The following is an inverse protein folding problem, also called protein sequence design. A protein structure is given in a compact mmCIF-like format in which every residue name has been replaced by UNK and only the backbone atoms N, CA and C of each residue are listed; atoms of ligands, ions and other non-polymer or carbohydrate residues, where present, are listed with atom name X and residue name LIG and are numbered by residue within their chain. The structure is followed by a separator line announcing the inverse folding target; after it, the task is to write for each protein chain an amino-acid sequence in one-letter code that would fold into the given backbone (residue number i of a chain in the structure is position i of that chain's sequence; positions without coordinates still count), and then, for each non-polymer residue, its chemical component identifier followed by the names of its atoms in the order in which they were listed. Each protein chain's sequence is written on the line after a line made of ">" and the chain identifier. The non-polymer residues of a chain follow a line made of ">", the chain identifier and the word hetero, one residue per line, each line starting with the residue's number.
data_IF_635776238427
#
_entry.id   IF_635776238427
#
_cell.length_a   1.000
_cell.length_b   1.000
_cell.length_c   1.000
_cell.angle_alpha   90.00
_cell.angle_beta   90.00
_cell.angle_gamma   90.00
#
_symmetry.space_group_name_H-M   'P 1'
#
loop_
_entity.id
_entity.type
_entity.pdbx_description
1 polymer ?
#
# COMPACT_ATOMS: atom_id res chain seq x y z
N UNK A 1 -14.17 -28.65 34.91
CA UNK A 1 -12.73 -27.88 33.95
C UNK A 1 -13.23 -26.48 34.25
N UNK A 2 -12.89 -25.36 34.86
CA UNK A 2 -12.85 -24.21 34.66
C UNK A 2 -11.54 -23.41 33.72
N UNK A 3 -11.65 -22.91 32.67
CA UNK A 3 -10.90 -22.55 31.74
C UNK A 3 -10.84 -21.20 31.59
N UNK A 4 -10.17 -20.31 31.74
CA UNK A 4 -10.05 -18.94 31.48
C UNK A 4 -9.33 -18.63 29.87
N UNK A 5 -9.72 -18.01 28.91
CA UNK A 5 -8.51 -18.09 27.74
C UNK A 5 -8.89 -16.25 27.42
N UNK A 6 -7.69 -15.89 27.81
CA UNK A 6 -6.72 -14.28 27.36
C UNK A 6 -6.42 -14.58 26.18
N UNK A 7 -6.90 -13.63 25.50
CA UNK A 7 -6.55 -13.11 24.14
C UNK A 7 -6.17 -11.87 23.38
N UNK A 8 -4.77 -12.27 23.13
CA UNK A 8 -4.39 -10.76 22.53
C UNK A 8 -4.13 -10.65 21.11
N UNK A 9 -4.25 -9.61 20.43
CA UNK A 9 -4.22 -9.86 18.88
C UNK A 9 -2.96 -8.92 18.57
N UNK A 10 -1.86 -9.32 17.54
CA UNK A 10 -1.02 -8.66 17.26
C UNK A 10 -1.24 -8.68 15.47
N UNK A 11 -1.68 -7.61 14.75
CA UNK A 11 -2.03 -7.42 13.12
C UNK A 11 -2.72 -8.95 12.86
N UNK A 12 -2.53 -9.54 11.62
CA UNK A 12 -3.41 -11.28 11.51
C UNK A 12 -3.15 -12.00 12.57
N UNK A 13 -1.74 -12.28 13.37
CA UNK A 13 -1.45 -13.31 14.28
C UNK A 13 -2.12 -12.83 15.81
N UNK A 14 -2.75 -13.73 16.41
CA UNK A 14 -3.13 -13.97 17.91
C UNK A 14 -2.27 -14.61 18.98
N UNK A 15 -2.10 -14.77 19.58
CA UNK A 15 -1.92 -14.98 21.01
C UNK A 15 -3.10 -15.53 22.19
N UNK A 16 -3.24 -16.57 22.44
CA UNK A 16 -4.02 -17.21 23.40
C UNK A 16 -3.11 -17.85 24.44
N UNK A 17 -3.57 -16.91 25.87
CA UNK A 17 -3.21 -17.75 26.70
C UNK A 17 -3.98 -18.92 27.33
N UNK A 18 -4.09 -20.04 27.63
CA UNK A 18 -4.62 -20.91 28.30
C UNK A 18 -4.44 -21.00 30.09
N UNK A 19 -5.88 -20.46 31.20
CA UNK A 19 -5.39 -20.07 31.79
C UNK A 19 -6.72 -21.23 32.79
N UNK A 20 -5.89 -22.07 33.56
CA UNK A 20 -6.57 -23.10 34.08
C UNK A 20 -7.00 -22.37 35.52
N UNK A 21 -8.21 -22.09 36.09
CA UNK A 21 -8.79 -22.08 37.66
C UNK A 21 -8.88 -23.31 38.21
N UNK A 22 -9.57 -24.24 37.25
CA UNK A 22 -9.86 -25.37 38.23
C UNK A 22 -9.80 -26.54 37.10
N UNK A 23 -9.28 -27.97 37.08
CA UNK A 23 -9.59 -29.21 36.55
C UNK A 23 -8.70 -29.16 34.67
N UNK A 24 -7.07 -28.45 35.56
CA UNK A 24 -6.65 -28.61 34.03
C UNK A 24 -5.61 -30.09 34.18
N UNK A 25 -5.89 -30.37 32.60
CA UNK A 25 -5.34 -31.63 32.64
C UNK A 25 -3.83 -31.68 32.79
N UNK A 26 -3.31 -33.03 33.18
CA UNK A 26 -2.58 -33.23 34.04
C UNK A 26 -1.14 -33.30 32.87
N UNK A 27 -0.82 -33.52 31.83
CA UNK A 27 -0.52 -33.34 30.85
C UNK A 27 -0.01 -31.64 29.84
N UNK A 28 -0.52 -30.66 30.50
CA UNK A 28 -0.81 -29.73 29.91
C UNK A 28 -0.18 -28.63 31.28
N UNK A 29 0.72 -27.39 30.87
CA UNK A 29 1.11 -26.41 32.05
C UNK A 29 -0.10 -25.64 32.13
N UNK A 30 0.00 -24.99 33.23
CA UNK A 30 -1.21 -23.65 33.16
C UNK A 30 -0.40 -22.41 32.48
N UNK A 31 -1.29 -21.48 32.31
CA UNK A 31 -0.32 -20.33 31.38
C UNK A 31 -0.06 -20.58 30.25
N UNK A 32 -0.64 -21.99 29.41
CA UNK A 32 -0.10 -22.12 28.43
C UNK A 32 -0.80 -21.19 26.96
N UNK A 33 0.39 -20.47 26.53
CA UNK A 33 0.93 -19.58 25.39
C UNK A 33 0.38 -20.47 24.14
N UNK A 34 -0.64 -19.87 23.31
CA UNK A 34 -0.71 -20.25 21.86
C UNK A 34 -0.31 -19.37 20.75
N UNK A 35 0.63 -19.38 20.21
CA UNK A 35 1.05 -18.29 19.25
C UNK A 35 0.40 -18.43 17.69
N UNK A 36 -0.92 -17.82 17.05
CA UNK A 36 -1.27 -18.27 16.32
C UNK A 36 -0.87 -17.67 14.75
N UNK A 37 -0.31 -18.33 14.03
CA UNK A 37 0.09 -17.46 12.64
C UNK A 37 -0.88 -18.06 11.44
N UNK A 38 -1.13 -17.20 10.71
CA UNK A 38 -2.59 -16.95 10.29
C UNK A 38 -2.35 -16.87 8.71
N UNK A 39 -3.38 -17.59 7.76
CA UNK A 39 -3.46 -16.90 6.65
C UNK A 39 -3.82 -15.77 6.06
N UNK A 40 -4.14 -15.24 5.04
CA UNK A 40 -4.48 -14.38 4.28
C UNK A 40 -6.05 -13.72 4.71
N UNK A 41 -7.17 -14.70 4.89
CA UNK A 41 -8.37 -14.56 5.46
C UNK A 41 -8.56 -14.56 7.05
N UNK A 42 -7.26 -14.94 7.83
CA UNK A 42 -7.27 -15.05 9.16
C UNK A 42 -7.20 -16.55 9.52
N UNK A 43 -7.32 -17.46 8.70
CA UNK A 43 -7.78 -18.85 9.70
C UNK A 43 -6.26 -19.07 10.27
N UNK A 44 -6.31 -19.79 10.84
CA UNK A 44 -5.62 -20.42 11.82
C UNK A 44 -4.71 -21.71 11.14
N UNK A 45 -3.40 -21.31 11.06
CA UNK A 45 -2.94 -22.26 10.17
C UNK A 45 -1.37 -22.78 10.67
N UNK A 46 -1.25 -22.61 11.52
CA UNK A 46 0.01 -22.89 12.38
C UNK A 46 -0.47 -22.16 13.89
N UNK A 47 0.01 -23.19 14.72
CA UNK A 47 -0.20 -22.71 16.71
C UNK A 47 0.93 -22.95 16.79
N UNK A 48 2.05 -22.22 17.72
CA UNK A 48 3.22 -22.18 18.02
C UNK A 48 3.04 -22.14 19.65
N UNK A 49 4.07 -22.90 20.66
CA UNK A 49 4.12 -22.12 21.70
C UNK A 49 5.35 -21.31 22.87
N UNK A 50 5.54 -21.23 23.51
CA UNK A 50 6.50 -20.10 23.91
C UNK A 50 7.95 -20.77 23.83
N UNK A 51 8.37 -21.69 23.26
CA UNK A 51 9.45 -21.64 23.06
C UNK A 51 9.77 -22.48 21.45
N UNK A 52 8.61 -21.65 20.37
CA UNK A 52 8.18 -21.61 19.20
C UNK A 52 8.17 -23.71 18.55
N UNK A 53 7.48 -24.29 19.44
CA UNK A 53 7.73 -25.68 19.14
C UNK A 53 5.74 -25.79 18.75
N UNK A 54 5.89 -26.52 17.26
CA UNK A 54 4.71 -26.49 17.16
C UNK A 54 3.65 -27.13 17.87
N UNK A 55 2.75 -26.79 18.01
CA UNK A 55 1.19 -27.52 18.94
C UNK A 55 0.26 -27.86 17.53
N UNK A 56 0.25 -27.51 16.49
CA UNK A 56 -1.04 -27.85 15.68
C UNK A 56 -0.73 -27.06 14.38
N UNK A 57 -1.18 -28.26 13.83
CA UNK A 57 -1.03 -27.34 12.13
C UNK A 57 -2.05 -27.84 11.45
N UNK A 58 -2.74 -26.81 10.88
CA UNK A 58 -4.06 -27.18 10.18
C UNK A 58 -4.51 -26.16 8.55
N UNK A 59 -4.53 -27.14 7.72
CA UNK A 59 -5.00 -26.46 6.14
C UNK A 59 -6.47 -26.79 5.94
N UNK A 60 -7.02 -25.79 4.85
CA UNK A 60 -8.58 -25.93 5.10
C UNK A 60 -8.44 -25.69 3.64
N UNK A 61 -10.18 -26.79 3.37
CA UNK A 61 -10.47 -26.54 1.67
C UNK A 61 -11.01 -24.95 1.57
N UNK A 62 -11.29 -24.29 0.41
CA UNK A 62 -12.17 -23.36 0.25
C UNK A 62 -12.98 -22.76 1.11
N UNK A 63 -13.86 -23.82 1.16
CA UNK A 63 -14.92 -23.50 2.11
C UNK A 63 -14.60 -23.05 3.72
N UNK A 64 -13.54 -23.59 4.08
CA UNK A 64 -13.41 -23.94 5.41
C UNK A 64 -13.31 -25.12 6.78
N UNK A 65 -13.89 -26.27 5.21
CA UNK A 65 -13.21 -27.78 5.84
C UNK A 65 -12.10 -27.83 6.26
N UNK A 66 -11.63 -28.45 6.55
CA UNK A 66 -10.13 -29.37 7.32
C UNK A 66 -9.59 -29.71 6.07
N UNK A 67 -8.81 -29.59 5.28
CA UNK A 67 -8.51 -30.63 4.65
C UNK A 67 -7.32 -31.21 4.94
N UNK A 68 -6.21 -30.81 6.35
CA UNK A 68 -5.17 -31.28 6.69
C UNK A 68 -5.28 -31.11 8.02
N UNK A 69 -4.63 -31.66 9.09
CA UNK A 69 -4.65 -31.46 10.40
C UNK A 69 -3.74 -32.22 11.22
N UNK A 70 -2.97 -31.70 12.20
CA UNK A 70 -1.93 -32.13 12.88
C UNK A 70 -1.41 -31.47 14.06
N UNK A 71 -1.66 -32.12 15.38
CA UNK A 71 -1.60 -31.86 16.51
C UNK A 71 -0.86 -32.47 17.31
N UNK A 72 -0.13 -31.98 18.04
CA UNK A 72 1.20 -32.21 18.64
C UNK A 72 0.59 -33.34 20.13
N UNK A 73 -0.08 -33.54 20.36
CA UNK A 73 -1.22 -34.40 21.28
C UNK A 73 -2.73 -33.84 21.06
N UNK A 74 -3.02 -35.17 21.26
CA UNK A 74 -4.80 -35.12 20.95
C UNK A 74 -4.99 -33.79 21.89
N UNK A 75 -5.06 -34.22 23.50
CA UNK A 75 -5.28 -33.38 24.33
C UNK A 75 -5.01 -31.79 24.37
N UNK A 76 -3.54 -31.42 23.69
CA UNK A 76 -3.44 -29.80 22.76
C UNK A 76 -4.42 -29.85 22.01
N UNK A 77 -4.64 -30.16 20.90
CA UNK A 77 -5.53 -30.94 19.81
C UNK A 77 -7.09 -29.75 20.22
N UNK A 78 -7.59 -30.34 21.23
CA UNK A 78 -8.60 -29.75 21.76
C UNK A 78 -9.02 -28.64 21.96
N UNK A 79 -8.18 -27.95 22.35
CA UNK A 79 -7.99 -26.44 22.73
C UNK A 79 -7.90 -25.55 21.38
N UNK A 80 -7.87 -26.27 20.42
CA UNK A 80 -7.68 -25.40 18.65
C UNK A 80 -9.46 -25.17 18.74
N UNK A 81 -9.52 -24.21 19.07
CA UNK A 81 -10.80 -23.55 19.02
C UNK A 81 -10.96 -22.74 17.79
N UNK A 82 -10.25 -21.71 17.14
CA UNK A 82 -10.26 -20.94 16.62
C UNK A 82 -9.65 -21.40 15.32
N UNK A 83 -10.37 -21.42 14.50
CA UNK A 83 -9.59 -22.27 12.94
C UNK A 83 -10.28 -20.85 11.63
N UNK A 84 -10.66 -21.64 10.61
CA UNK A 84 -10.87 -21.01 9.20
C UNK A 84 -11.82 -19.52 9.86
N UNK A 85 -10.93 -18.54 8.66
CA UNK A 85 -11.59 -17.32 9.02
C UNK A 85 -11.62 -16.31 10.65
N UNK A 86 -10.43 -16.88 11.06
CA UNK A 86 -10.46 -16.76 12.74
C UNK A 86 -11.27 -16.94 13.40
N UNK A 87 -12.00 -17.79 13.05
CA UNK A 87 -13.75 -17.87 14.01
C UNK A 87 -13.69 -19.32 14.93
N UNK A 88 -14.48 -19.17 15.79
CA UNK A 88 -14.58 -20.28 16.44
C UNK A 88 -15.24 -21.36 16.02
N UNK A 89 -14.93 -22.43 16.07
CA UNK A 89 -15.54 -23.83 15.73
C UNK A 89 -16.31 -24.26 16.83
N UNK A 90 -17.45 -25.11 17.10
CA UNK A 90 -17.68 -25.50 17.85
C UNK A 90 -17.47 -27.33 17.53
N UNK A 91 -18.09 -28.04 18.65
CA UNK A 91 -18.27 -29.39 19.17
C UNK A 91 -19.11 -30.04 17.89
N UNK A 92 -20.05 -29.03 17.57
CA UNK A 92 -20.97 -29.52 16.32
C UNK A 92 -20.52 -29.29 14.72
N UNK A 93 -18.83 -28.89 14.75
CA UNK A 93 -18.56 -28.39 13.87
C UNK A 93 -18.84 -27.15 12.87
N UNK A 94 -20.01 -26.24 13.41
CA UNK A 94 -20.64 -25.00 13.25
C UNK A 94 -19.12 -23.95 13.20
N UNK A 95 -18.94 -23.03 12.71
CA UNK A 95 -18.29 -21.84 12.86
C UNK A 95 -19.46 -20.74 13.17
N UNK A 96 -18.74 -20.01 14.53
CA UNK A 96 -19.62 -19.26 15.01
C UNK A 96 -18.94 -17.55 14.86
N UNK A 97 -19.89 -16.84 13.81
CA UNK A 97 -19.60 -15.78 12.82
C UNK A 97 -20.05 -14.53 14.03
N UNK A 98 -21.05 -14.73 14.93
CA UNK A 98 -21.70 -13.38 16.16
C UNK A 98 -23.11 -13.74 15.87
N UNK A 99 -23.78 -13.01 14.47
CA UNK A 99 -24.80 -13.08 14.06
C UNK A 99 -25.30 -14.09 13.63
N UNK A 100 -24.23 -15.18 12.90
CA UNK A 100 -24.97 -16.27 11.85
C UNK A 100 -23.70 -17.09 12.34
N UNK A 101 -24.38 -19.09 12.40
CA UNK A 101 -23.34 -20.15 12.38
C UNK A 101 -23.18 -20.29 10.81
N UNK A 102 -21.78 -20.87 10.47
CA UNK A 102 -22.09 -21.20 9.27
C UNK A 102 -21.36 -22.62 9.42
N UNK A 103 -21.80 -23.12 8.24
CA UNK A 103 -21.68 -24.74 8.09
C UNK A 103 -20.77 -24.93 6.98
N UNK A 104 -19.49 -25.71 7.01
CA UNK A 104 -19.04 -25.38 5.85
C UNK A 104 -19.03 -26.51 5.13
N UNK A 105 -19.40 -28.06 5.56
CA UNK A 105 -19.92 -29.15 4.49
C UNK A 105 -21.17 -28.75 3.68
N UNK A 106 -21.54 -27.43 3.85
CA UNK A 106 -22.82 -27.24 3.17
C UNK A 106 -22.51 -25.90 3.13
N UNK A 107 -21.25 -25.36 3.02
CA UNK A 107 -20.81 -23.71 2.25
C UNK A 107 -21.68 -22.95 2.40
N UNK A 108 -22.46 -22.75 2.82
CA UNK A 108 -23.40 -21.32 3.64
C UNK A 108 -24.17 -21.10 5.06
N UNK A 109 -24.65 -20.43 5.15
CA UNK A 109 -25.35 -19.95 6.65
C UNK A 109 -26.08 -20.88 6.53
N UNK A 110 -26.39 -21.41 8.15
CA UNK A 110 -27.25 -22.14 8.49
C UNK A 110 -28.76 -21.59 8.69
N UNK A 111 -28.73 -20.13 8.58
CA UNK A 111 -29.87 -19.08 9.54
C UNK A 111 -29.23 -17.86 7.75
N UNK A 112 -30.65 -17.17 7.49
CA UNK A 112 -30.86 -16.27 6.64
C UNK A 112 -30.06 -15.15 7.09
N UNK A 113 -29.59 -14.11 6.36
CA UNK A 113 -28.57 -12.92 6.75
C UNK A 113 -29.79 -12.19 7.76
N UNK A 114 -29.34 -11.35 8.82
CA UNK A 114 -29.90 -10.25 9.46
C UNK A 114 -29.70 -9.11 8.92
N UNK A 115 -29.24 -8.75 8.27
CA UNK A 115 -28.82 -7.54 7.18
C UNK A 115 -29.60 -7.52 5.84
N UNK A 116 -30.54 -8.33 5.56
CA UNK A 116 -31.20 -8.70 4.15
C UNK A 116 -30.41 -9.22 2.96
N UNK A 117 -30.84 -8.65 2.21
CA UNK A 117 -30.17 -8.69 0.85
C UNK A 117 -28.99 -7.77 0.54
N UNK A 118 -28.34 -7.52 1.18
CA UNK A 118 -27.11 -6.86 1.11
C UNK A 118 -26.03 -7.55 0.56
N UNK A 119 -25.83 -8.43 0.32
CA UNK A 119 -24.98 -9.53 -0.45
C UNK A 119 -25.75 -10.36 -1.45
N UNK A 120 -26.60 -10.25 -1.97
CA UNK A 120 -27.46 -10.79 -2.80
C UNK A 120 -28.79 -11.26 -2.23
N UNK A 121 -29.29 -11.74 -3.35
CA UNK A 121 -30.93 -12.45 -3.08
C UNK A 121 -31.06 -13.86 -2.50
N UNK A 122 -29.62 -14.65 -2.54
CA UNK A 122 -29.55 -15.70 -1.42
C UNK A 122 -28.90 -15.38 -0.35
N UNK A 123 -29.88 -15.07 0.40
CA UNK A 123 -29.96 -14.91 1.99
C UNK A 123 -28.51 -15.77 2.87
N UNK A 124 -28.81 -17.05 2.14
CA UNK A 124 -27.85 -18.02 3.18
C UNK A 124 -26.51 -18.46 2.59
N UNK A 125 -26.04 -17.82 1.15
CA UNK A 125 -24.56 -17.66 0.55
C UNK A 125 -23.74 -17.35 1.37
N UNK A 126 -22.66 -18.17 0.94
CA UNK A 126 -21.16 -17.79 2.12
C UNK A 126 -20.28 -16.31 1.21
N UNK A 127 -20.06 -15.63 1.80
CA UNK A 127 -19.05 -14.48 1.27
C UNK A 127 -19.19 -14.61 -0.38
N UNK A 128 -20.23 -14.65 -1.05
CA UNK A 128 -20.53 -14.26 -2.29
C UNK A 128 -20.39 -15.80 -3.19
N UNK A 129 -20.06 -16.98 -2.53
CA UNK A 129 -19.14 -17.81 -3.41
C UNK A 129 -17.46 -17.18 -3.58
N UNK A 130 -16.95 -16.53 -2.87
CA UNK A 130 -15.55 -16.35 -3.15
C UNK A 130 -14.79 -16.34 -1.52
N UNK A 131 -14.95 -17.81 -1.14
CA UNK A 131 -14.08 -18.23 0.18
C UNK A 131 -12.61 -17.96 0.16
N UNK A 132 -12.11 -17.75 -1.18
CA UNK A 132 -10.74 -17.24 -1.33
C UNK A 132 -10.22 -16.25 -1.05
N UNK A 133 -11.06 -15.39 -1.63
CA UNK A 133 -10.71 -13.81 -0.95
C UNK A 133 -11.61 -13.07 -0.30
N UNK A 134 -12.37 -13.63 -0.19
CA UNK A 134 -13.78 -13.23 0.85
C UNK A 134 -13.64 -13.93 1.92
N UNK A 135 -14.13 -12.78 3.27
CA UNK A 135 -14.62 -13.41 4.56
C UNK A 135 -16.06 -12.68 5.56
N UNK A 136 -16.61 -13.17 6.04
CA UNK A 136 -17.21 -11.82 6.79
C UNK A 136 -16.89 -11.69 8.25
N UNK A 137 -16.83 -11.08 8.93
CA UNK A 137 -16.58 -10.37 9.95
C UNK A 137 -17.22 -10.35 11.22
N UNK A 138 -18.94 -10.34 11.13
CA UNK A 138 -19.91 -10.77 11.99
C UNK A 138 -20.86 -11.69 11.57
N UNK A 139 -21.14 -12.24 10.52
CA UNK A 139 -22.20 -12.71 10.14
C UNK A 139 -23.39 -11.96 9.29
N UNK A 140 -22.84 -11.14 8.85
CA UNK A 140 -23.66 -9.54 8.47
C UNK A 140 -23.56 -9.44 7.09
N UNK A 141 -22.22 -9.68 6.73
CA UNK A 141 -21.90 -9.25 5.13
C UNK A 141 -20.38 -9.60 4.60
N UNK A 142 -20.53 -9.83 3.33
CA UNK A 142 -18.68 -10.14 2.67
C UNK A 142 -18.05 -8.84 2.25
N UNK A 143 -17.30 -9.54 2.84
CA UNK A 143 -16.14 -8.38 2.82
C UNK A 143 -15.08 -8.83 2.11
N UNK A 144 -14.54 -8.66 0.95
CA UNK A 144 -13.30 -8.77 -0.06
C UNK A 144 -12.59 -8.70 0.61
N UNK A 145 -10.82 -9.13 -0.30
CA UNK A 145 -9.53 -8.86 0.16
C UNK A 145 -9.41 -6.78 0.73
N UNK A 146 -10.11 -6.40 -0.53
CA UNK A 146 -10.18 -5.00 -0.41
C UNK A 146 -10.34 -4.49 0.48
N UNK A 147 -11.29 -4.84 1.37
CA UNK A 147 -12.33 -4.53 2.40
C UNK A 147 -11.17 -4.90 3.75
N UNK A 148 -10.41 -5.25 3.47
CA UNK A 148 -9.50 -5.48 4.75
C UNK A 148 -8.35 -4.64 4.60
N UNK A 149 -7.83 -4.36 3.45
CA UNK A 149 -7.27 -2.63 3.68
C UNK A 149 -8.18 -1.73 4.57
N UNK A 150 -9.09 -1.34 3.97
CA UNK A 150 -9.80 -0.23 4.64
C UNK A 150 -9.91 -1.09 5.96
N UNK A 151 -10.52 -1.79 6.57
CA UNK A 151 -10.32 -2.36 7.85
C UNK A 151 -9.09 -2.10 8.70
N UNK A 152 -7.81 -2.12 7.77
CA UNK A 152 -6.57 -1.96 8.63
C UNK A 152 -5.98 -0.53 8.87
N UNK A 153 -6.73 0.22 7.95
CA UNK A 153 -6.16 2.14 7.77
C UNK A 153 -7.25 2.01 8.93
N UNK A 154 -8.25 1.83 9.09
CA UNK A 154 -9.22 2.72 10.50
C UNK A 154 -8.50 1.77 11.77
N UNK A 155 -8.60 0.03 11.84
CA UNK A 155 -8.13 0.09 13.00
C UNK A 155 -6.58 0.08 13.51
N UNK A 156 -5.58 0.03 12.10
CA UNK A 156 -3.86 0.20 12.73
C UNK A 156 -3.58 1.48 12.55
N UNK A 157 -3.82 2.21 11.41
CA UNK A 157 -3.46 3.40 11.41
C UNK A 157 -4.14 4.50 11.72
N UNK A 158 -5.87 4.76 12.42
CA UNK A 158 -6.61 5.78 12.52
C UNK A 158 -7.02 6.35 11.75
N UNK A 159 -6.95 5.89 10.35
CA UNK A 159 -7.47 6.75 8.88
C UNK A 159 -8.87 6.01 8.39
N UNK A 160 -9.49 6.47 8.13
CA UNK A 160 -10.60 6.90 7.47
C UNK A 160 -10.93 7.02 6.04
N UNK A 161 -11.64 6.17 5.17
CA UNK A 161 -11.53 6.74 3.87
C UNK A 161 -13.13 7.50 3.52
N UNK A 162 -12.58 8.67 2.94
CA UNK A 162 -13.03 9.83 3.13
C UNK A 162 -13.96 9.91 1.78
N UNK A 163 -13.30 9.51 0.39
CA UNK A 163 -14.03 9.61 -1.10
C UNK A 163 -13.01 8.52 -1.79
N UNK A 164 -14.03 7.60 -2.21
CA UNK A 164 -13.79 6.27 -2.98
C UNK A 164 -13.73 6.84 -4.45
N UNK A 165 -12.65 7.43 -5.16
CA UNK A 165 -12.50 7.26 -6.47
C UNK A 165 -12.52 9.43 -6.68
N UNK A 166 -12.60 9.24 -8.03
CA UNK A 166 -12.80 10.79 -8.35
C UNK A 166 -13.88 11.12 -8.79
N UNK A 167 -14.94 10.37 -9.06
CA UNK A 167 -16.33 10.40 -8.83
C UNK A 167 -16.94 11.18 -7.87
N UNK A 168 -16.50 10.15 -6.54
CA UNK A 168 -17.19 10.52 -5.14
C UNK A 168 -16.62 12.02 -4.66
N UNK A 169 -15.37 11.74 -4.88
CA UNK A 169 -14.88 13.68 -4.70
C UNK A 169 -15.46 14.65 -5.48
N UNK A 170 -16.17 14.33 -6.54
CA UNK A 170 -16.41 15.33 -7.99
C UNK A 170 -17.89 15.66 -7.11
N UNK A 171 -18.93 14.58 -6.85
CA UNK A 171 -19.79 14.69 -6.17
C UNK A 171 -20.25 15.36 -4.68
N UNK A 172 -18.78 15.33 -4.08
CA UNK A 172 -18.42 16.00 -3.06
C UNK A 172 -18.36 17.81 -2.88
N UNK A 173 -18.11 17.71 -4.20
CA UNK A 173 -17.38 19.34 -4.51
C UNK A 173 -15.93 19.53 -4.11
N UNK A 174 -15.30 18.51 -4.46
CA UNK A 174 -13.36 18.70 -4.18
C UNK A 174 -12.85 18.93 -5.29
N UNK A 175 -13.16 19.83 -6.22
CA UNK A 175 -13.17 19.79 -7.69
C UNK A 175 -11.34 20.32 -7.61
N UNK A 176 -11.21 20.94 -6.51
CA UNK A 176 -9.18 21.47 -6.21
C UNK A 176 -8.74 20.20 -5.77
N UNK A 177 -9.10 19.28 -5.10
CA UNK A 177 -8.23 17.80 -4.70
C UNK A 177 -7.97 17.34 -5.94
N UNK A 178 -9.58 16.80 -6.75
CA UNK A 178 -9.20 16.11 -8.07
C UNK A 178 -8.38 17.37 -9.00
N UNK A 179 -8.58 17.98 -9.33
CA UNK A 179 -7.13 18.99 -10.14
C UNK A 179 -5.74 18.57 -9.27
N UNK A 180 -5.75 18.82 -8.00
CA UNK A 180 -4.42 18.26 -7.83
C UNK A 180 -3.81 16.75 -7.63
N UNK A 181 -4.64 16.46 -7.81
CA UNK A 181 -4.10 14.52 -8.25
C UNK A 181 -4.39 14.82 -9.65
N UNK A 182 -4.70 15.19 -10.34
CA UNK A 182 -4.45 15.71 -12.16
C UNK A 182 -3.11 15.88 -12.41
N UNK A 183 -3.06 16.98 -11.83
CA UNK A 183 -1.85 17.81 -12.06
C UNK A 183 0.10 16.94 -11.30
N UNK A 184 -0.39 16.17 -10.45
CA UNK A 184 0.48 15.02 -9.87
C UNK A 184 0.59 14.19 -10.77
N UNK A 185 -0.10 13.67 -11.19
CA UNK A 185 0.10 12.06 -12.63
C UNK A 185 0.10 12.66 -13.53
N UNK A 186 0.03 13.49 -14.17
CA UNK A 186 0.18 14.52 -15.69
C UNK A 186 1.37 14.87 -15.64
N UNK A 187 2.06 15.60 -14.74
CA UNK A 187 3.59 16.17 -14.43
C UNK A 187 4.71 14.89 -14.25
N UNK A 188 4.00 13.56 -13.08
CA UNK A 188 4.71 12.49 -12.95
C UNK A 188 5.06 11.84 -14.07
N UNK A 189 4.12 11.53 -15.30
CA UNK A 189 4.25 11.39 -16.40
C UNK A 189 5.20 11.63 -17.30
N UNK A 190 5.21 13.51 -17.45
CA UNK A 190 6.00 13.67 -18.53
C UNK A 190 7.34 13.59 -18.08
N UNK A 191 7.65 14.12 -16.69
CA UNK A 191 9.20 13.89 -16.16
C UNK A 191 9.26 12.11 -16.61
N UNK A 192 9.15 11.41 -15.87
CA UNK A 192 9.54 9.78 -16.43
C UNK A 192 9.51 9.56 -17.77
N UNK A 193 8.70 10.30 -18.60
CA UNK A 193 8.65 9.80 -20.19
C UNK A 193 9.67 10.99 -20.80
N UNK A 194 10.47 12.09 -20.41
CA UNK A 194 11.43 12.79 -20.60
C UNK A 194 12.53 12.16 -20.13
N UNK A 195 12.58 11.42 -19.02
CA UNK A 195 13.77 10.52 -18.08
C UNK A 195 14.61 9.09 -19.21
N UNK A 196 12.99 8.52 -19.80
CA UNK A 196 13.58 7.60 -20.88
C UNK A 196 13.49 8.22 -22.37
N UNK A 197 13.75 9.39 -22.58
CA UNK A 197 14.32 9.56 -24.14
C UNK A 197 15.59 10.10 -23.77
N UNK A 198 15.92 10.83 -22.27
CA UNK A 198 17.26 11.51 -22.25
C UNK A 198 18.64 9.81 -22.31
N UNK A 199 17.77 8.80 -21.32
CA UNK A 199 18.65 7.72 -20.88
C UNK A 199 18.59 6.11 -22.08
N UNK A 200 17.57 7.03 -23.62
CA UNK A 200 17.45 6.35 -24.52
C UNK A 200 18.58 6.95 -25.91
N UNK A 201 18.85 8.05 -25.46
CA UNK A 201 19.80 9.16 -25.91
C UNK A 201 20.91 8.99 -25.64
N UNK A 202 21.30 7.68 -24.69
CA UNK A 202 22.81 7.34 -24.00
C UNK A 202 23.04 8.40 -23.72
N UNK A 203 22.06 9.34 -22.76
CA UNK A 203 22.61 10.51 -21.62
C UNK A 203 22.30 10.30 -20.45
N UNK A 204 23.10 9.43 -19.85
CA UNK A 204 23.07 8.34 -18.70
C UNK A 204 24.14 9.17 -18.11
N UNK A 205 24.90 9.73 -17.77
CA UNK A 205 25.77 10.51 -17.09
C UNK A 205 24.93 10.39 -15.54
N UNK A 206 24.09 11.42 -15.45
CA UNK A 206 23.03 11.47 -14.68
C UNK A 206 22.83 10.15 -13.33
N UNK A 207 22.44 9.28 -14.32
CA UNK A 207 22.05 8.44 -13.50
C UNK A 207 22.80 7.62 -12.63
N UNK A 208 24.23 7.03 -13.58
CA UNK A 208 25.51 6.78 -13.09
C UNK A 208 25.91 7.90 -11.63
N UNK A 209 25.87 9.05 -11.96
CA UNK A 209 26.47 9.86 -10.99
C UNK A 209 25.14 9.75 -9.45
N UNK A 210 23.90 9.27 -10.02
CA UNK A 210 22.62 9.40 -8.73
C UNK A 210 23.06 8.04 -7.86
N UNK A 211 23.62 6.76 -8.76
CA UNK A 211 23.81 5.60 -7.82
C UNK A 211 25.61 5.35 -7.52
N UNK A 212 26.06 6.85 -7.72
CA UNK A 212 27.76 6.70 -7.46
C UNK A 212 28.71 5.76 -8.26
N UNK A 213 28.34 5.83 -9.21
CA UNK A 213 29.30 4.96 -9.80
C UNK A 213 29.85 5.43 -10.88
N UNK A 214 30.95 5.08 -11.48
CA UNK A 214 31.46 5.83 -13.02
C UNK A 214 30.85 5.41 -13.90
N UNK A 215 31.08 6.46 -15.09
CA UNK A 215 30.22 5.64 -16.57
C UNK A 215 30.77 5.19 -16.80
N UNK A 216 30.27 3.73 -17.26
CA UNK A 216 31.13 2.32 -18.08
C UNK A 216 31.77 2.90 -19.45
N UNK A 217 33.03 2.62 -19.57
CA UNK A 217 33.70 3.44 -20.88
C UNK A 217 32.81 3.06 -22.29
N UNK A 218 31.46 1.88 -22.43
CA UNK A 218 31.30 1.33 -23.33
C UNK A 218 29.69 1.38 -22.93
N UNK A 219 29.13 2.58 -23.07
CA UNK A 219 27.68 2.74 -22.84
C UNK A 219 26.90 2.77 -23.90
N UNK A 220 27.36 1.97 -25.53
CA UNK A 220 26.63 1.41 -26.16
C UNK A 220 25.56 0.36 -26.17
N UNK A 221 24.63 0.93 -26.31
CA UNK A 221 22.86 0.09 -26.45
C UNK A 221 22.71 -1.21 -25.52
N UNK A 222 24.16 -1.97 -25.26
CA UNK A 222 23.94 -3.12 -24.15
C UNK A 222 23.92 -2.93 -22.54
N UNK A 223 24.21 -2.23 -21.97
CA UNK A 223 23.81 -1.49 -20.62
C UNK A 223 22.78 -2.26 -20.03
N UNK A 224 22.88 -3.35 -19.71
CA UNK A 224 22.16 -3.62 -18.53
C UNK A 224 21.23 -3.13 -17.81
N UNK A 225 21.72 -2.24 -16.70
CA UNK A 225 21.33 -1.29 -15.84
C UNK A 225 20.46 -0.22 -16.61
N UNK A 226 21.42 0.59 -17.32
CA UNK A 226 20.21 1.49 -17.84
C UNK A 226 19.05 0.80 -18.74
N UNK A 227 19.04 0.06 -19.46
CA UNK A 227 18.09 -1.42 -20.26
C UNK A 227 16.92 -1.06 -18.95
N UNK A 228 17.30 -1.74 -17.49
CA UNK A 228 16.54 -2.29 -16.60
C UNK A 228 15.91 -0.87 -16.02
N UNK A 229 16.73 0.04 -16.27
CA UNK A 229 15.85 1.23 -15.67
C UNK A 229 15.13 1.85 -16.33
N UNK A 230 15.30 2.03 -17.56
CA UNK A 230 14.35 2.31 -19.09
C UNK A 230 13.14 1.40 -19.06
N UNK A 231 13.01 0.24 -18.85
CA UNK A 231 11.64 -0.54 -18.99
C UNK A 231 11.24 -0.54 -17.66
N UNK A 232 11.59 -0.38 -16.77
CA UNK A 232 11.10 0.19 -15.75
C UNK A 232 10.02 1.03 -15.35
N UNK A 233 10.57 2.22 -16.25
CA UNK A 233 10.02 3.71 -15.81
C UNK A 233 8.83 3.58 -17.42
N UNK A 234 9.39 2.73 -18.03
CA UNK A 234 8.06 2.58 -18.99
C UNK A 234 6.97 1.52 -18.63
N UNK A 235 6.65 0.80 -17.98
CA UNK A 235 6.10 -0.14 -17.08
C UNK A 235 5.31 0.81 -16.11
N UNK A 236 6.08 2.37 -15.58
CA UNK A 236 5.69 3.28 -14.33
C UNK A 236 4.79 3.71 -15.00
N UNK A 237 5.21 4.64 -16.65
CA UNK A 237 4.32 5.52 -17.45
C UNK A 237 2.80 4.83 -17.60
N UNK A 238 3.09 3.41 -18.26
CA UNK A 238 2.44 2.37 -18.23
C UNK A 238 1.11 2.05 -17.26
N UNK A 239 1.31 2.13 -15.63
CA UNK A 239 1.08 2.15 -14.72
C UNK A 239 0.07 2.77 -14.69
N UNK A 240 0.87 4.34 -14.41
CA UNK A 240 -0.03 5.53 -13.75
C UNK A 240 -0.14 5.97 -14.70
N UNK A 241 -0.69 6.09 -15.98
CA UNK A 241 -1.36 6.34 -17.39
C UNK A 241 -3.03 5.93 -17.08
N UNK A 242 -2.66 4.99 -16.36
CA UNK A 242 -3.91 4.16 -16.20
C UNK A 242 -4.79 5.11 -15.11
N UNK A 243 -4.54 5.92 -14.32
CA UNK A 243 -5.08 6.94 -13.48
C UNK A 243 -5.38 8.25 -14.08
N UNK A 244 -4.96 8.29 -15.41
CA UNK A 244 -5.32 9.82 -16.06
C UNK A 244 -6.69 9.58 -16.23
N UNK A 245 -7.22 11.10 -16.21
CA UNK A 245 -8.31 11.14 -17.42
C UNK A 245 -8.71 10.10 -18.08
N UNK A 246 -10.19 9.07 -18.30
CA UNK A 246 -10.32 8.16 -19.05
C UNK A 246 -9.56 7.16 -18.77
N UNK A 247 -8.65 6.84 -18.23
CA UNK A 247 -7.86 5.75 -17.39
C UNK A 247 -8.90 4.51 -16.58
N UNK A 248 -8.87 2.93 -16.55
CA UNK A 248 -9.40 2.14 -15.92
C UNK A 248 -9.51 2.14 -14.62
N UNK A 249 -8.05 2.36 -14.15
CA UNK A 249 -7.99 3.08 -12.29
C UNK A 249 -7.94 3.99 -12.15
N UNK A 250 -9.02 5.17 -12.53
CA UNK A 250 -9.06 6.43 -11.97
C UNK A 250 -10.01 6.43 -10.94
N UNK A 251 -11.18 5.05 -10.69
CA UNK A 251 -11.93 5.53 -9.57
C UNK A 251 -11.45 4.87 -8.38
N UNK A 252 -9.74 4.46 -8.89
CA UNK A 252 -9.59 3.39 -7.64
C UNK A 252 -8.32 4.60 -6.60
N UNK A 253 -8.66 5.80 -7.08
CA UNK A 253 -7.99 6.89 -6.30
C UNK A 253 -8.78 7.16 -5.33
N UNK A 254 -8.15 7.26 -4.07
CA UNK A 254 -8.65 6.98 -2.56
C UNK A 254 -8.26 7.93 -1.46
N UNK A 255 -9.08 8.79 -1.42
CA UNK A 255 -8.86 9.72 0.01
C UNK A 255 -9.16 9.44 0.66
N UNK A 256 -7.85 9.65 2.06
CA UNK A 256 -8.51 9.33 3.42
C UNK A 256 -8.24 10.79 4.00
N UNK A 257 -8.76 10.19 5.28
CA UNK A 257 -9.10 11.47 6.39
C UNK A 257 -8.60 10.95 7.65
N UNK A 258 -7.71 11.34 8.92
CA UNK A 258 -7.41 11.11 10.12
C UNK A 258 -8.96 11.04 10.85
N UNK A 259 -8.64 10.17 11.74
CA UNK A 259 -10.10 10.15 13.20
C UNK A 259 -9.51 10.96 14.20
N UNK A 260 -10.48 12.15 14.32
CA UNK A 260 -10.08 13.20 15.09
C UNK A 260 -9.42 12.83 16.58
N UNK A 261 -8.05 13.07 16.74
CA UNK A 261 -7.25 12.90 18.16
C UNK A 261 -6.43 11.79 17.70
N UNK A 262 -5.90 11.01 16.64
CA UNK A 262 -4.91 10.33 16.70
C UNK A 262 -4.19 10.89 15.66
N UNK A 263 -2.73 10.53 16.40
CA UNK A 263 -1.55 11.37 15.70
C UNK A 263 -0.40 10.41 14.87
N UNK A 264 -0.51 9.42 15.43
CA UNK A 264 0.08 8.42 15.45
C UNK A 264 1.02 8.11 13.72
N UNK A 265 -0.06 8.54 13.57
CA UNK A 265 0.31 8.17 11.36
C UNK A 265 0.16 9.91 10.89
N UNK A 266 0.79 10.90 11.75
CA UNK A 266 0.47 12.45 11.15
C UNK A 266 0.53 12.63 10.02
N UNK A 267 2.22 11.74 9.64
CA UNK A 267 3.05 12.00 8.55
C UNK A 267 2.75 11.28 7.30
N UNK A 268 1.68 11.06 7.30
CA UNK A 268 1.51 9.58 6.10
C UNK A 268 0.91 10.79 5.03
N UNK A 269 1.70 10.50 3.76
CA UNK A 269 0.90 11.77 2.72
C UNK A 269 0.43 10.73 2.07
N UNK A 270 1.05 9.21 1.38
CA UNK A 270 0.18 8.58 0.10
C UNK A 270 1.00 6.72 0.75
N UNK A 271 -0.02 6.00 0.73
CA UNK A 271 0.08 4.33 0.77
C UNK A 271 -0.52 3.56 -0.58
N UNK A 272 -0.18 2.71 -0.69
CA UNK A 272 -0.68 1.14 -0.99
C UNK A 272 -0.26 0.05 -0.69
N UNK A 273 -1.30 -0.57 -0.97
CA UNK A 273 -1.49 -2.26 -0.19
C UNK A 273 -0.87 -3.15 -1.23
N UNK A 274 0.55 -3.62 -0.54
CA UNK A 274 0.62 -4.78 -1.42
C UNK A 274 -0.19 -5.68 -1.59
N UNK A 275 -0.55 -6.39 -3.21
CA UNK A 275 -1.04 -7.42 -3.76
C UNK A 275 -2.66 -6.73 -3.50
N UNK A 276 -3.33 -5.48 -3.64
CA UNK A 276 -4.41 -5.01 -3.84
C UNK A 276 -4.47 -5.21 -5.17
N UNK A 277 -5.57 -6.22 -5.11
CA UNK A 277 -6.09 -6.39 -6.69
C UNK A 277 -6.88 -4.94 -7.12
N UNK A 278 -7.24 -4.26 -6.73
CA UNK A 278 -7.84 -2.98 -7.23
C UNK A 278 -7.06 -2.17 -7.69
N UNK A 279 -5.56 -2.43 -7.46
CA UNK A 279 -4.75 -0.81 -7.59
C UNK A 279 -4.61 0.01 -6.93
N UNK A 280 -5.21 0.14 -6.04
CA UNK A 280 -5.88 1.28 -4.94
C UNK A 280 -4.50 1.97 -4.59
N UNK A 281 -4.17 3.55 -5.07
CA UNK A 281 -3.49 4.39 -4.79
C UNK A 281 -4.37 5.58 -3.61
N UNK A 282 -3.80 5.38 -2.17
CA UNK A 282 -4.87 6.00 -1.01
C UNK A 282 -3.81 7.10 -1.04
N UNK A 283 -4.61 8.31 -0.56
CA UNK A 283 -3.75 9.71 -0.59
C UNK A 283 -4.73 10.18 1.28
N UNK A 284 -3.95 11.07 1.63
CA UNK A 284 -3.92 11.66 2.84
C UNK A 284 -4.38 13.53 2.66
N UNK A 285 -4.65 14.10 3.45
CA UNK A 285 -4.54 15.71 3.66
C UNK A 285 -3.40 16.12 3.52
N UNK A 286 -2.28 15.61 4.22
CA UNK A 286 -0.57 15.44 4.07
C UNK A 286 -0.23 15.99 2.45
N UNK A 287 -0.31 14.68 1.50
CA UNK A 287 -0.61 14.69 0.26
C UNK A 287 -0.62 16.18 -0.46
N UNK A 288 -2.02 16.67 0.16
CA UNK A 288 -2.76 17.35 -0.63
C UNK A 288 -1.70 18.85 -0.35
N UNK A 289 -1.34 19.03 1.02
CA UNK A 289 -0.59 20.28 1.43
C UNK A 289 0.59 20.39 0.78
N UNK A 290 1.13 19.30 -0.21
CA UNK A 290 2.68 19.56 -0.42
C UNK A 290 2.65 20.21 -1.59
N UNK A 291 3.72 20.41 -2.34
CA UNK A 291 3.93 21.25 -3.12
C UNK A 291 3.96 19.93 -4.63
N UNK A 292 3.95 20.55 -5.93
CA UNK A 292 3.72 19.76 -6.70
C UNK A 292 4.76 18.44 -7.04
N UNK A 293 5.90 18.99 -6.23
CA UNK A 293 7.05 18.27 -6.47
C UNK A 293 7.15 16.96 -5.30
N UNK A 294 6.55 16.98 -4.51
CA UNK A 294 6.11 16.59 -3.37
C UNK A 294 5.38 15.29 -3.21
N UNK A 295 4.28 16.08 -4.29
CA UNK A 295 3.04 15.19 -4.86
C UNK A 295 3.33 14.03 -5.80
N UNK A 296 4.01 14.10 -6.79
CA UNK A 296 4.91 13.88 -7.82
C UNK A 296 5.95 12.78 -7.25
N UNK A 297 7.03 13.09 -6.44
CA UNK A 297 7.91 12.15 -5.65
C UNK A 297 7.05 11.05 -5.36
N UNK A 298 6.28 10.95 -4.33
CA UNK A 298 4.85 10.08 -3.67
C UNK A 298 4.59 9.57 -4.39
N UNK A 299 3.80 9.84 -5.46
CA UNK A 299 2.65 9.30 -6.28
C UNK A 299 3.72 8.09 -7.30
N UNK A 300 5.16 8.44 -7.38
CA UNK A 300 5.63 7.57 -8.14
C UNK A 300 6.42 6.55 -7.24
N UNK A 301 6.46 7.05 -6.24
CA UNK A 301 6.55 6.12 -5.18
C UNK A 301 5.80 5.08 -5.06
N UNK A 302 4.75 5.36 -4.84
CA UNK A 302 3.47 4.59 -4.38
C UNK A 302 3.39 3.64 -5.75
N UNK A 303 3.11 4.31 -6.79
CA UNK A 303 2.97 3.30 -8.17
C UNK A 303 3.92 2.22 -8.06
N UNK A 304 5.54 2.72 -7.65
CA UNK A 304 6.46 1.60 -8.38
C UNK A 304 6.44 0.43 -7.07
N UNK A 305 5.60 0.67 -5.85
CA UNK A 305 5.09 -0.68 -5.29
C UNK A 305 3.84 -1.67 -5.87
N UNK A 306 2.99 -0.80 -6.26
CA UNK A 306 2.06 -1.20 -7.45
C UNK A 306 2.45 -1.82 -8.18
N UNK A 307 2.96 -1.57 -9.74
CA UNK A 307 3.37 -1.62 -10.78
C UNK A 307 4.94 -2.60 -10.68
N UNK A 308 6.03 -2.07 -10.32
CA UNK A 308 7.30 -2.89 -10.14
C UNK A 308 7.52 -3.96 -9.00
N UNK A 309 6.45 -3.79 -8.05
CA UNK A 309 6.71 -4.29 -6.58
C UNK A 309 7.99 -4.11 -5.97
N UNK A 310 8.16 -2.96 -5.55
CA UNK A 310 9.42 -2.54 -4.90
C UNK A 310 9.24 -2.10 -3.76
N UNK A 311 9.83 -2.27 -2.86
CA UNK A 311 10.25 -2.11 -1.11
C UNK A 311 10.27 -1.02 -0.89
N UNK A 312 10.26 -0.71 0.90
CA UNK A 312 10.47 0.35 1.15
C UNK A 312 11.97 0.02 2.16
N UNK A 313 13.05 -0.45 1.82
CA UNK A 313 14.21 -1.09 2.59
C UNK A 313 15.04 0.52 3.25
N UNK A 314 14.80 1.37 2.62
CA UNK A 314 15.19 2.82 3.69
C UNK A 314 14.66 3.73 2.53
N UNK A 315 15.12 5.04 3.46
CA UNK A 315 14.18 6.23 2.80
C UNK A 315 15.95 7.22 3.12
N UNK A 316 15.87 7.92 2.05
CA UNK A 316 16.81 8.73 1.81
C UNK A 316 16.38 10.42 2.92
N UNK A 317 17.12 10.39 3.64
CA UNK A 317 17.48 11.11 5.07
C UNK A 317 17.16 13.18 4.91
N UNK A 318 17.09 13.17 3.73
CA UNK A 318 16.90 14.68 3.16
C UNK A 318 14.99 14.49 2.88
N UNK A 319 14.66 13.82 2.85
CA UNK A 319 12.99 14.16 2.72
C UNK A 319 12.34 12.88 3.95
N UNK A 320 12.87 12.31 4.72
CA UNK A 320 12.55 11.43 5.23
C UNK A 320 11.55 11.20 6.12
N UNK A 321 11.48 12.83 6.94
CA UNK A 321 11.06 12.62 8.30
C UNK A 321 9.75 13.94 8.87
N UNK A 322 10.26 14.88 7.93
CA UNK A 322 8.78 16.21 8.36
C UNK A 322 7.99 16.42 6.98
N UNK A 323 7.05 16.99 7.61
CA UNK A 323 6.00 18.01 6.81
C UNK A 323 6.67 19.18 6.35
N UNK A 324 7.86 19.41 6.56
CA UNK A 324 8.60 20.52 5.72
C UNK A 324 9.38 20.22 4.52
N UNK A 325 8.77 19.60 3.68
CA UNK A 325 9.09 20.35 2.10
C UNK A 325 8.65 21.51 2.35
N UNK A 326 9.75 22.41 2.13
CA UNK A 326 9.29 23.87 2.47
C UNK A 326 9.13 24.15 0.96
N UNK A 327 7.60 25.29 1.33
CA UNK A 327 6.57 25.52 -0.01
C UNK A 327 7.68 26.38 -0.51
N UNK A 328 8.72 26.64 -0.57
CA UNK A 328 9.86 27.14 -1.26
C UNK A 328 11.42 26.63 -1.39
N UNK A 329 11.62 25.27 -1.90
CA UNK A 329 13.20 25.59 -2.31
C UNK A 329 13.35 26.03 -2.95
N UNK A 330 14.99 26.87 -2.71
CA UNK A 330 15.91 27.56 -3.31
C UNK A 330 16.35 26.58 -4.32
N UNK A 331 17.03 27.22 -5.31
CA UNK A 331 18.04 26.41 -5.87
C UNK A 331 19.18 25.94 -5.48
N UNK A 332 19.80 26.55 -4.30
CA UNK A 332 21.05 26.23 -3.51
C UNK A 332 20.56 24.98 -2.58
N UNK A 333 18.92 24.85 -2.37
CA UNK A 333 18.42 23.61 -1.51
C UNK A 333 18.40 22.43 -2.26
N UNK A 334 17.85 22.44 -3.27
CA UNK A 334 17.48 21.35 -4.41
C UNK A 334 18.84 20.96 -4.65
N UNK A 335 20.46 22.00 -5.01
CA UNK A 335 21.59 21.18 -5.14
C UNK A 335 21.80 20.70 -3.91
N UNK A 336 21.79 21.28 -2.90
CA UNK A 336 21.92 20.06 -2.05
C UNK A 336 21.34 18.81 -1.16
N UNK A 337 20.28 19.11 -1.94
CA UNK A 337 19.32 17.78 -1.83
C UNK A 337 20.16 16.29 -2.66
N UNK A 338 20.46 17.22 -4.06
CA UNK A 338 21.05 16.57 -5.07
C UNK A 338 22.15 15.53 -4.42
N UNK A 339 23.30 16.52 -4.11
CA UNK A 339 24.72 16.31 -3.65
C UNK A 339 24.06 15.12 -2.25
N UNK A 340 24.00 15.57 -1.40
CA UNK A 340 23.90 14.46 -0.08
C UNK A 340 23.16 13.10 -0.98
N UNK A 341 21.96 13.20 -1.69
CA UNK A 341 21.48 11.30 -2.11
C UNK A 341 22.52 10.87 -2.60
N UNK A 342 23.36 11.67 -3.60
CA UNK A 342 24.38 11.10 -4.45
C UNK A 342 25.03 10.87 -3.24
N UNK A 343 26.28 11.78 -1.91
CA UNK A 343 26.36 11.39 -0.90
C UNK A 343 26.40 9.54 -0.48
N UNK A 344 24.74 9.79 0.06
CA UNK A 344 24.29 8.51 0.55
C UNK A 344 24.58 7.16 -0.60
N UNK A 345 23.94 7.42 -1.58
CA UNK A 345 24.27 6.26 -2.31
C UNK A 345 25.70 5.70 -2.21
N UNK A 346 26.66 6.46 -2.72
CA UNK A 346 27.94 6.17 -2.21
C UNK A 346 28.90 5.55 -1.49
N UNK A 347 27.97 5.85 -0.35
CA UNK A 347 28.02 5.62 1.37
C UNK A 347 27.16 4.17 1.28
N UNK A 348 26.35 3.94 0.66
CA UNK A 348 26.03 2.68 0.61
C UNK A 348 26.04 1.71 -0.12
N UNK A 349 26.83 1.89 -1.83
CA UNK A 349 27.72 1.33 -2.38
C UNK A 349 29.03 0.32 -1.49
N UNK A 350 29.69 1.29 -0.83
CA UNK A 350 31.03 1.23 -0.06
C UNK A 350 30.54 0.22 1.13
N UNK A 351 29.41 -0.15 1.76
CA UNK A 351 29.11 -0.78 2.21
C UNK A 351 28.10 -2.15 2.07
N UNK A 352 27.75 -2.12 0.45
CA UNK A 352 27.01 -3.04 -0.22
C UNK A 352 27.87 -4.53 -0.53
N UNK A 353 27.10 -5.62 0.15
CA UNK A 353 27.27 -6.86 -0.04
C UNK A 353 26.28 -7.94 -0.56
N UNK A 354 26.40 -8.04 -1.76
CA UNK A 354 25.07 -8.94 -2.93
C UNK A 354 24.86 -9.92 -1.87
N UNK A 355 25.47 -10.94 -1.80
CA UNK A 355 24.85 -12.07 -1.02
C UNK A 355 23.77 -11.65 0.55
N UNK A 356 23.94 -10.47 0.99
CA UNK A 356 23.27 -9.90 2.26
C UNK A 356 22.11 -9.61 1.81
N UNK A 357 21.93 -9.07 0.98
CA UNK A 357 20.55 -8.81 -0.01
C UNK A 357 20.24 -9.30 -0.90
N UNK A 358 20.76 -10.22 -1.66
CA UNK A 358 20.05 -11.56 -2.72
C UNK A 358 19.94 -11.19 -4.03
N UNK A 359 20.26 -9.58 -3.95
CA UNK A 359 20.42 -8.82 -5.68
C UNK A 359 22.04 -8.96 -6.15
N UNK A 360 22.51 -9.33 -7.44
CA UNK A 360 23.00 -9.60 -7.77
C UNK A 360 24.39 -7.80 -8.36
N UNK A 361 23.64 -6.81 -8.44
CA UNK A 361 24.39 -5.63 -8.23
C UNK A 361 23.99 -4.84 -6.88
N UNK A 362 24.89 -3.77 -6.95
CA UNK A 362 24.40 -2.42 -5.94
C UNK A 362 23.17 -1.87 -6.57
N UNK A 363 23.58 -1.60 -8.30
CA UNK A 363 22.41 -1.05 -8.70
C UNK A 363 20.73 -1.63 -8.83
N UNK A 364 20.62 -2.89 -9.04
CA UNK A 364 19.70 -3.51 -9.03
C UNK A 364 19.16 -3.49 -7.59
N UNK A 365 19.70 -3.57 -6.74
CA UNK A 365 19.21 -3.47 -5.14
C UNK A 365 18.73 -2.20 -4.93
N UNK A 366 19.42 -1.40 -5.72
CA UNK A 366 19.31 0.20 -5.13
C UNK A 366 17.74 0.14 -5.77
N UNK A 367 17.83 -0.08 -7.01
CA UNK A 367 16.40 0.22 -7.86
C UNK A 367 15.26 -0.98 -7.43
N UNK A 368 15.23 -1.49 -6.33
CA UNK A 368 14.27 -2.93 -5.51
C UNK A 368 13.89 -1.66 -4.55
N UNK A 369 14.12 -0.17 -4.47
CA UNK A 369 13.55 0.55 -3.44
C UNK A 369 12.78 1.48 -4.13
N UNK A 370 11.59 1.93 -3.62
CA UNK A 370 10.66 2.65 -4.09
C UNK A 370 11.36 4.44 -4.29
N UNK A 371 11.75 4.44 -3.27
CA UNK A 371 12.69 5.76 -3.45
C UNK A 371 13.67 6.10 -4.52
N UNK A 372 14.19 5.18 -5.14
CA UNK A 372 15.01 5.01 -6.20
C UNK A 372 14.17 5.58 -7.47
N UNK A 373 13.19 5.39 -7.66
CA UNK A 373 11.97 5.78 -8.94
C UNK A 373 11.91 7.00 -8.90
N UNK A 374 11.39 7.60 -7.55
CA UNK A 374 10.64 8.35 -7.12
C UNK A 374 11.64 9.68 -7.41
N UNK A 375 12.90 9.39 -6.43
CA UNK A 375 13.89 10.57 -6.10
C UNK A 375 14.96 10.73 -7.53
N UNK A 376 15.42 9.74 -8.65
CA UNK A 376 15.84 9.70 -9.22
C UNK A 376 15.24 10.96 -10.49
N UNK A 377 14.26 10.47 -10.53
CA UNK A 377 13.61 11.82 -12.04
C UNK A 377 13.07 12.55 -11.01
N UNK A 378 12.97 12.61 -10.09
CA UNK A 378 12.29 14.20 -9.20
C UNK A 378 13.58 15.11 -9.36
N UNK A 379 14.79 14.64 -8.76
CA UNK A 379 16.34 15.13 -8.76
C UNK A 379 16.46 15.24 -10.15
N UNK A 380 16.07 15.33 -11.50
CA UNK A 380 16.12 15.48 -12.83
C UNK A 380 15.65 17.20 -12.94
N UNK A 381 14.81 17.21 -12.04
CA UNK A 381 14.09 18.66 -12.60
C UNK A 381 14.99 19.47 -12.79
N UNK A 382 14.54 20.50 -13.52
CA UNK A 382 15.81 21.61 -13.69
C UNK A 382 15.52 22.57 -12.31
N UNK A 383 16.00 23.58 -12.45
CA UNK A 383 15.62 24.64 -11.38
C UNK A 383 14.30 25.66 -11.99
N UNK A 384 14.37 26.15 -12.74
CA UNK A 384 13.56 27.01 -13.47
C UNK A 384 12.25 25.72 -13.91
N UNK A 385 12.36 24.46 -14.03
CA UNK A 385 10.97 23.81 -13.96
C UNK A 385 10.15 23.68 -13.24
N UNK A 386 11.31 23.61 -11.67
CA UNK A 386 10.88 23.81 -10.58
C UNK A 386 9.99 25.31 -9.89
N UNK A 387 10.69 26.24 -10.18
CA UNK A 387 9.89 27.32 -9.99
C UNK A 387 8.61 27.67 -10.68
N UNK A 388 8.72 26.92 -11.83
CA UNK A 388 7.55 27.17 -12.66
C UNK A 388 6.42 26.28 -12.49
N UNK A 389 6.96 24.84 -11.71
CA UNK A 389 5.89 23.98 -10.89
C UNK A 389 5.55 24.39 -9.39
N UNK A 390 5.95 25.27 -9.09
CA UNK A 390 5.63 25.86 -7.48
C UNK A 390 5.11 26.99 -7.97
N UNK A 391 4.96 27.99 -8.90
CA UNK A 391 4.26 29.03 -9.17
C UNK A 391 2.83 28.48 -9.78
N UNK A 392 2.78 27.40 -10.46
CA UNK A 392 1.38 26.55 -10.58
C UNK A 392 0.60 26.49 -9.46
N UNK A 393 1.55 25.87 -8.61
CA UNK A 393 0.88 25.11 -7.04
C UNK A 393 0.61 27.06 -6.37
N UNK A 394 1.59 27.49 -5.79
CA UNK A 394 0.88 28.35 -4.69
C UNK A 394 -0.29 30.06 -5.02
N UNK A 395 0.17 30.46 -6.61
CA UNK A 395 -0.34 30.67 -7.37
C UNK A 395 -2.32 31.04 -7.32
N UNK A 396 -2.44 29.72 -7.04
CA UNK A 396 -3.98 29.14 -7.18
C UNK A 396 -4.89 28.90 -6.74
N UNK A 397 -4.14 28.04 -5.75
CA UNK A 397 -4.99 27.46 -4.25
C UNK A 397 -5.54 28.77 -3.06
N UNK A 398 -5.84 30.08 -3.70
CA UNK A 398 -6.44 30.86 -2.75
C UNK A 398 -8.05 29.94 -2.94
N UNK A 399 -8.48 29.59 -1.86
CA UNK A 399 -9.68 28.70 -1.56
C UNK A 399 -10.20 29.68 -1.56
N UNK A 400 -10.10 30.65 -1.66
CA UNK A 400 -11.34 31.84 -1.21
C UNK A 400 -12.06 32.41 -3.32
N UNK A 401 -11.29 31.89 -4.19
CA UNK A 401 -11.40 32.07 -5.00
C UNK A 401 -11.86 30.72 -6.16
N UNK A 402 -13.22 30.27 -5.88
CA UNK A 402 -13.78 29.24 -6.52
C UNK A 402 -13.70 29.07 -7.88
N UNK A 403 -12.95 27.64 -7.71
CA UNK A 403 -12.59 27.13 -9.52
C UNK A 403 -13.96 26.51 -9.82
N UNK A 404 -14.23 27.64 -11.04
CA UNK A 404 -15.83 26.82 -11.42
C UNK A 404 -15.55 25.83 -11.79
N UNK A 405 -17.16 24.94 -11.51
CA UNK A 405 -17.57 22.93 -11.54
C UNK A 405 -16.92 22.18 -13.06
N UNK A 406 -16.69 22.86 -13.64
CA UNK A 406 -16.96 22.66 -15.33
C UNK A 406 -14.89 22.72 -15.45
N UNK A 407 -14.27 22.93 -14.71
CA UNK A 407 -12.67 23.28 -15.30
C UNK A 407 -12.40 21.71 -15.07
N UNK A 408 -11.52 21.47 -16.73
CA UNK A 408 -11.26 20.41 -16.94
C UNK A 408 -9.61 21.01 -16.76
N UNK A 409 -8.80 19.63 -16.46
CA UNK A 409 -7.13 19.89 -16.72
C UNK A 409 -6.90 20.43 -18.17
N UNK A 410 -7.62 20.00 -19.01
CA UNK A 410 -7.39 20.66 -20.61
C UNK A 410 -7.41 22.02 -20.48
N UNK A 411 -8.54 22.56 -20.03
CA UNK A 411 -8.63 23.79 -19.64
C UNK A 411 -7.70 24.54 -18.92
N UNK A 412 -6.93 24.20 -17.71
CA UNK A 412 -5.72 24.47 -17.47
C UNK A 412 -4.54 24.54 -18.14
N UNK A 413 -4.39 23.41 -18.85
CA UNK A 413 -3.48 23.44 -20.06
C UNK A 413 -3.41 24.45 -20.80
N UNK A 414 -4.80 24.47 -21.63
CA UNK A 414 -4.73 25.96 -22.74
C UNK A 414 -4.56 27.43 -21.83
N UNK A 415 -5.00 27.14 -20.45
CA UNK A 415 -4.72 28.64 -19.63
C UNK A 415 -3.16 28.92 -19.44
N UNK A 416 -2.92 27.74 -19.32
CA UNK A 416 -1.05 27.65 -19.34
C UNK A 416 -0.38 28.05 -20.12
N UNK A 417 -0.77 27.68 -21.34
CA UNK A 417 -0.06 28.06 -22.81
C UNK A 417 -0.75 29.04 -23.22
N UNK A 418 -1.45 30.32 -22.49
CA UNK A 418 -2.19 31.60 -22.86
C UNK A 418 -0.99 32.67 -21.99
N UNK A 419 -0.73 31.52 -20.41
CA UNK A 419 0.25 32.97 -19.81
C UNK A 419 1.16 32.89 -20.29
N UNK A 420 2.02 31.30 -20.38
CA UNK A 420 3.57 31.44 -20.54
C UNK A 420 4.22 31.35 -22.28
N UNK A 421 2.80 31.49 -23.22
CA UNK A 421 3.29 31.48 -24.30
C UNK A 421 3.96 30.17 -24.31
N UNK A 422 3.67 28.52 -24.10
CA UNK A 422 4.43 27.42 -24.52
C UNK A 422 3.35 26.09 -24.24
N UNK A 423 3.29 25.73 -25.35
CA UNK A 423 2.20 24.64 -25.29
C UNK A 423 2.99 23.41 -24.41
N UNK A 424 2.12 22.94 -23.39
CA UNK A 424 2.38 22.08 -22.43
C UNK A 424 1.07 20.60 -23.02
N UNK A 425 1.85 19.60 -23.51
CA UNK A 425 1.18 18.51 -23.85
C UNK A 425 0.94 18.17 -24.84
N UNK A 426 2.30 18.17 -25.64
CA UNK A 426 2.80 17.44 -26.82
C UNK A 426 4.23 17.03 -26.40
#
# INVERSE_FOLDING_TARGET
>A
ETLQVITAQAGRNGVRVLHWQAGKPAELNNDQYRYSLNDHLGSSTLELDAQAQIISQESYYPFGGTSWWAGRTAIEANYKTVRYSGKERDATGLYYYGQRYYAPWLQRWINPDPAGAVDGLNLFGFVRNNPCSGFDSDGRGYKGFNDLHEMALKYYWGLNVKYRGIEDMQKAGEHPLVFTLDVSINESLRMMTREVERLKANDVASLYEFVGAPVPDNTHNDDTFVNYVVAGYEELIKGVSRYQEGGDLREQLVFLEYKQGDKTFSDTKALVFPYDSKKRIFFTQNFREQNVMGRMTDLIHEASHAVLNTYDEFYYSGFSTRADYPAEYTRDELSRYKERTIEENVAMREGYRSWAHGFKSFETWLANNADFWSFYVGLQASSDEYENLHRVSVDRFDTRAGIPNDYSFNDHLRRMEKIYGRRFGQ
#
